data_IF_476419654477
#
_entry.id   IF_476419654477
#
_cell.length_a   1.000
_cell.length_b   1.000
_cell.length_c   1.000
_cell.angle_alpha   90.00
_cell.angle_beta   90.00
_cell.angle_gamma   90.00
#
_symmetry.space_group_name_H-M   'P 1'
#
loop_
_entity.id
_entity.type
_entity.pdbx_description
1 polymer ?
#
# COMPACT_ATOMS: atom_id res chain seq x y z
N UNK A 1 30.87 -2.56 29.06
CA UNK A 1 29.77 -2.65 30.10
C UNK A 1 28.67 -2.90 29.11
N UNK A 2 27.59 -3.53 29.21
CA UNK A 2 26.19 -3.50 28.62
C UNK A 2 25.40 -1.97 28.99
N UNK A 3 24.89 -1.47 28.60
CA UNK A 3 24.15 -0.45 29.26
C UNK A 3 23.14 -0.99 29.65
N UNK A 4 23.18 -0.93 31.06
CA UNK A 4 21.70 -1.41 32.13
C UNK A 4 20.42 -0.32 31.77
N UNK A 5 19.28 -0.85 31.15
CA UNK A 5 18.41 -0.21 30.77
C UNK A 5 17.84 0.36 29.59
N UNK A 6 18.93 -0.37 28.28
CA UNK A 6 18.74 0.26 27.04
C UNK A 6 17.91 -1.01 26.46
N UNK A 7 16.81 -0.90 26.10
CA UNK A 7 15.48 -1.55 25.59
C UNK A 7 16.14 -2.01 23.96
N UNK A 8 16.38 -3.37 23.60
CA UNK A 8 16.66 -3.76 22.48
C UNK A 8 15.84 -2.91 20.85
N UNK A 9 16.85 -2.71 19.92
CA UNK A 9 15.35 -2.60 18.58
C UNK A 9 14.74 -3.35 18.43
N UNK A 10 14.48 -4.44 19.06
CA UNK A 10 13.10 -5.25 18.94
C UNK A 10 12.07 -4.98 19.91
N UNK A 11 12.56 -5.35 21.23
CA UNK A 11 11.51 -4.77 22.03
C UNK A 11 11.02 -3.04 22.02
N UNK A 12 11.93 -2.16 21.87
CA UNK A 12 11.09 -0.88 21.03
C UNK A 12 10.50 -1.24 20.02
N UNK A 13 10.72 -1.80 19.13
CA UNK A 13 9.96 -1.97 18.06
C UNK A 13 8.57 -2.56 18.18
N UNK A 14 8.57 -3.47 19.00
CA UNK A 14 7.36 -4.15 19.16
C UNK A 14 6.17 -3.26 20.45
N UNK A 15 6.97 -2.72 21.18
CA UNK A 15 6.05 -1.91 22.20
C UNK A 15 5.61 -0.88 21.61
N UNK A 16 6.16 0.03 20.23
CA UNK A 16 5.52 1.54 19.60
C UNK A 16 4.44 0.61 18.18
N UNK A 17 4.73 -0.74 17.98
CA UNK A 17 3.59 -1.58 17.59
C UNK A 17 2.11 -1.89 18.00
N UNK A 18 2.87 -2.13 19.32
CA UNK A 18 1.09 -2.01 20.42
C UNK A 18 0.35 -0.78 20.64
N UNK A 19 1.51 0.26 20.70
CA UNK A 19 0.86 1.02 20.79
C UNK A 19 -0.22 1.77 19.98
N UNK A 20 0.93 1.60 18.46
CA UNK A 20 0.20 1.98 17.12
C UNK A 20 -1.42 0.69 17.07
N UNK A 21 -1.54 0.17 16.86
CA UNK A 21 -2.30 -0.66 17.48
C UNK A 21 -3.33 -0.52 18.17
N UNK A 22 -3.09 -0.16 19.49
CA UNK A 22 -4.22 0.09 20.32
C UNK A 22 -4.84 1.45 20.18
N UNK A 23 -4.01 2.59 19.57
CA UNK A 23 -4.80 3.57 18.94
C UNK A 23 -5.50 3.83 17.67
N UNK A 24 -4.82 3.31 16.55
CA UNK A 24 -5.66 2.66 15.68
C UNK A 24 -6.74 2.12 15.43
N UNK A 25 -6.62 0.95 16.35
CA UNK A 25 -7.80 0.24 16.63
C UNK A 25 -9.25 1.02 17.56
N UNK A 26 -8.95 2.14 18.00
CA UNK A 26 -9.72 3.48 18.80
C UNK A 26 -9.68 4.27 17.95
N UNK A 27 -9.31 4.51 17.47
CA UNK A 27 -9.54 5.72 16.46
C UNK A 27 -10.20 4.90 15.25
N UNK A 28 -10.49 4.06 14.60
CA UNK A 28 -11.36 3.52 13.41
C UNK A 28 -12.60 2.33 14.19
N UNK A 29 -12.82 2.80 15.49
CA UNK A 29 -13.63 2.11 15.80
C UNK A 29 -15.38 2.64 15.89
N UNK A 30 -16.08 2.28 15.25
CA UNK A 30 -17.51 2.69 14.69
C UNK A 30 -17.71 3.33 13.17
N UNK A 31 -16.30 3.12 12.37
CA UNK A 31 -16.23 3.52 10.88
C UNK A 31 -16.93 2.74 10.31
N UNK A 32 -17.78 2.89 9.28
CA UNK A 32 -18.70 2.26 8.32
C UNK A 32 -17.78 2.08 7.56
N UNK A 33 -17.25 2.80 7.06
CA UNK A 33 -15.98 2.65 5.80
C UNK A 33 -14.76 2.08 5.82
N UNK A 34 -14.53 2.00 7.40
CA UNK A 34 -13.11 0.90 7.71
C UNK A 34 -13.30 -0.25 8.22
N UNK A 35 -12.95 -1.36 7.82
CA UNK A 35 -12.69 -2.86 8.12
C UNK A 35 -11.59 -3.32 8.80
N UNK A 36 -12.06 -3.25 10.21
CA UNK A 36 -10.53 -3.71 11.25
C UNK A 36 -10.49 -5.18 10.70
N UNK A 37 -9.42 -6.21 10.34
CA UNK A 37 -8.89 -7.18 10.03
C UNK A 37 -7.54 -7.98 10.78
N UNK A 38 -8.50 -8.42 11.53
CA UNK A 38 -7.32 -8.85 13.09
C UNK A 38 -6.42 -10.49 12.35
N UNK A 39 -4.87 -10.33 11.93
CA UNK A 39 -4.37 -11.98 11.69
C UNK A 39 -3.14 -12.05 12.43
N UNK A 40 -3.56 -13.33 13.33
CA UNK A 40 -2.62 -13.26 14.33
C UNK A 40 -1.66 -12.32 15.67
N UNK A 41 -0.95 -11.73 15.31
CA UNK A 41 -0.45 -10.37 15.97
C UNK A 41 0.02 -9.05 15.62
N UNK A 42 -0.88 -9.18 14.02
CA UNK A 42 -1.10 -8.36 13.75
C UNK A 42 -2.49 -7.60 13.32
N UNK A 43 -2.29 -6.59 12.83
CA UNK A 43 -3.75 -6.00 12.41
C UNK A 43 -3.79 -5.42 11.19
N UNK A 44 -5.00 -5.11 9.74
CA UNK A 44 -4.98 -4.99 8.69
C UNK A 44 -6.38 -3.45 8.70
N UNK A 45 -5.89 -2.20 8.28
CA UNK A 45 -7.04 -1.97 8.09
C UNK A 45 -7.34 -1.89 6.39
N UNK A 46 -8.68 -2.08 5.87
CA UNK A 46 -9.38 -2.01 4.84
C UNK A 46 -10.23 -0.25 4.64
N UNK A 47 -9.93 0.40 3.95
CA UNK A 47 -10.66 1.42 4.06
C UNK A 47 -11.30 1.29 2.38
N UNK A 48 -12.59 1.70 2.44
CA UNK A 48 -13.57 1.36 1.50
C UNK A 48 -13.65 0.20 0.51
N UNK A 49 -13.48 -0.62 1.15
CA UNK A 49 -13.00 -1.55 0.48
C UNK A 49 -12.20 -1.65 -0.33
N UNK A 50 -11.27 -0.83 -0.75
CA UNK A 50 -10.08 -0.70 -1.72
C UNK A 50 -8.85 -0.28 -1.38
N UNK A 51 -8.33 0.23 -0.18
CA UNK A 51 -7.06 0.52 0.52
C UNK A 51 -7.13 -0.55 1.57
N UNK A 52 -5.81 -1.21 1.14
CA UNK A 52 -5.26 -2.10 3.03
C UNK A 52 -4.19 -1.76 2.97
N UNK A 53 -4.15 -1.29 4.53
CA UNK A 53 -2.97 -0.80 4.59
C UNK A 53 -2.60 -1.72 6.37
N UNK A 54 -1.10 -1.19 6.30
CA UNK A 54 -0.24 -2.04 7.58
C UNK A 54 0.53 -1.06 8.42
N UNK A 55 0.59 -1.12 9.41
CA UNK A 55 1.59 -0.24 9.99
C UNK A 55 2.62 -1.07 10.46
N UNK A 56 4.20 -0.29 10.21
CA UNK A 56 5.76 -0.83 10.35
C UNK A 56 6.55 -0.07 10.45
N UNK A 57 7.63 -0.24 11.26
CA UNK A 57 9.03 0.71 11.24
C UNK A 57 9.49 -0.06 9.75
N UNK A 58 9.91 1.46 9.19
CA UNK A 58 10.37 1.44 8.00
C UNK A 58 12.12 1.17 7.95
N UNK A 59 12.52 0.41 7.12
CA UNK A 59 14.19 0.22 7.24
C UNK A 59 14.88 1.59 5.90
N UNK A 60 15.90 1.02 6.33
CA UNK A 60 16.88 2.79 5.22
C UNK A 60 16.53 2.83 4.20
N UNK A 61 15.51 1.91 3.59
CA UNK A 61 15.56 2.02 2.20
C UNK A 61 13.69 2.94 2.38
N UNK A 62 13.22 2.72 3.03
CA UNK A 62 11.90 3.22 3.28
C UNK A 62 10.79 2.56 3.13
N UNK A 63 10.96 1.26 3.41
CA UNK A 63 9.89 -0.03 3.23
C UNK A 63 9.94 -0.70 4.56
N UNK A 64 8.35 -1.28 5.18
CA UNK A 64 8.40 -2.29 6.12
C UNK A 64 10.23 -2.82 6.35
N UNK A 65 10.31 -2.87 7.46
CA UNK A 65 11.43 -3.50 7.92
C UNK A 65 10.63 -5.27 8.05
N UNK A 66 11.03 -6.10 7.75
CA UNK A 66 10.60 -7.35 7.78
C UNK A 66 11.62 -8.42 7.80
N UNK A 67 11.27 -9.43 9.06
CA UNK A 67 11.89 -11.02 8.53
C UNK A 67 11.08 -11.98 7.31
N UNK A 68 11.37 -11.89 6.79
CA UNK A 68 10.76 -13.11 5.46
C UNK A 68 9.44 -13.57 5.96
N UNK A 69 8.48 -13.60 6.29
CA UNK A 69 7.17 -14.42 6.70
C UNK A 69 6.49 -15.13 5.81
N UNK A 70 5.70 -15.68 5.61
CA UNK A 70 5.00 -16.57 5.05
C UNK A 70 3.61 -15.19 4.78
N UNK A 71 3.13 -14.96 6.56
CA UNK A 71 2.16 -13.57 6.30
C UNK A 71 2.60 -12.23 5.87
N UNK A 72 3.97 -12.16 5.30
CA UNK A 72 4.08 -10.96 4.43
C UNK A 72 3.91 -11.29 3.13
N UNK A 73 4.51 -11.97 2.90
CA UNK A 73 4.39 -12.51 1.69
C UNK A 73 2.85 -12.60 1.14
N UNK A 74 2.35 -13.11 1.46
CA UNK A 74 0.83 -13.07 1.53
C UNK A 74 0.23 -11.80 1.48
N UNK A 75 0.28 -10.69 2.03
CA UNK A 75 0.28 -9.57 2.14
C UNK A 75 0.77 -8.37 0.75
N UNK A 76 2.01 -8.99 0.46
CA UNK A 76 2.67 -8.04 -0.56
C UNK A 76 2.16 -8.62 -1.50
N UNK A 77 1.88 -9.85 -2.28
CA UNK A 77 1.32 -10.03 -2.83
C UNK A 77 0.29 -10.50 -3.81
N UNK A 78 0.17 -9.59 -4.68
CA UNK A 78 -1.04 -8.57 -5.75
C UNK A 78 -1.93 -9.81 -5.61
N UNK A 79 -1.70 -10.64 -6.35
CA UNK A 79 -2.25 -12.58 -6.57
C UNK A 79 -3.42 -12.91 -5.77
N UNK A 80 -2.92 -12.60 -4.23
CA UNK A 80 -3.57 -12.89 -3.23
C UNK A 80 -4.58 -12.51 -2.96
N UNK A 81 -5.99 -12.90 -3.61
CA UNK A 81 -6.92 -12.68 -3.27
C UNK A 81 -7.98 -12.84 -1.70
N UNK A 82 -8.08 -11.83 -0.91
CA UNK A 82 -8.40 -12.15 0.19
C UNK A 82 -10.05 -12.36 0.16
N UNK A 83 -10.10 -14.04 0.47
CA UNK A 83 -11.40 -14.32 0.57
C UNK A 83 -12.39 -12.57 0.77
N UNK A 84 -13.28 -13.11 0.47
CA UNK A 84 -14.86 -12.10 0.46
C UNK A 84 -14.45 -10.85 0.39
N UNK A 85 -13.33 -10.20 -0.08
CA UNK A 85 -12.62 -8.84 -0.80
C UNK A 85 -12.94 -8.82 -2.28
N UNK A 86 -13.38 -7.61 -2.83
CA UNK A 86 -13.46 -6.92 -3.67
C UNK A 86 -11.81 -7.63 -4.97
N UNK A 87 -11.66 -7.64 -5.97
CA UNK A 87 -11.10 -8.00 -6.58
C UNK A 87 -9.54 -6.90 -6.97
N UNK A 88 -9.89 -5.69 -6.69
CA UNK A 88 -9.06 -4.81 -6.85
C UNK A 88 -8.59 -3.87 -5.08
N UNK A 89 -7.95 -4.45 -4.20
CA UNK A 89 -7.44 -4.03 -3.23
C UNK A 89 -6.17 -3.14 -3.26
N UNK A 90 -5.88 -2.12 -3.17
CA UNK A 90 -4.37 -1.57 -3.01
C UNK A 90 -3.91 -1.82 -1.67
N UNK A 91 -3.03 -2.49 -1.45
CA UNK A 91 -2.10 -3.26 -0.36
C UNK A 91 -0.98 -1.81 -0.35
N UNK A 92 -0.75 -1.08 0.70
CA UNK A 92 0.24 -0.29 0.83
C UNK A 92 0.49 -0.60 2.25
N UNK A 93 1.57 -0.21 2.61
CA UNK A 93 2.44 0.38 4.49
C UNK A 93 2.64 1.66 4.77
N UNK A 94 2.13 1.74 5.57
CA UNK A 94 2.38 3.06 6.66
C UNK A 94 3.19 2.83 7.76
N UNK A 95 4.84 3.39 7.09
CA UNK A 95 5.71 3.11 7.84
C UNK A 95 6.46 4.01 8.43
N UNK A 96 7.05 4.20 9.47
CA UNK A 96 7.72 5.24 10.47
C UNK A 96 8.58 5.41 10.71
N UNK A 97 9.71 6.27 10.32
CA UNK A 97 11.14 6.10 10.69
C UNK A 97 11.26 6.75 12.01
N UNK A 98 12.70 6.08 12.62
CA UNK A 98 13.09 6.98 13.87
C UNK A 98 14.26 7.92 13.23
N UNK A 99 14.69 9.33 13.84
CA UNK A 99 15.72 9.58 13.81
C UNK A 99 16.95 8.57 14.26
N UNK A 100 18.09 9.50 14.00
CA UNK A 100 19.66 8.92 14.11
C UNK A 100 19.76 8.22 15.76
N UNK A 101 19.26 8.71 16.60
CA UNK A 101 19.03 8.53 17.94
C UNK A 101 18.10 7.05 17.89
N UNK A 102 17.02 6.84 17.40
CA UNK A 102 16.28 6.36 17.48
C UNK A 102 14.94 6.48 18.69
N UNK A 103 15.20 7.73 19.22
CA UNK A 103 14.45 9.15 20.31
C UNK A 103 13.27 9.17 20.05
N UNK A 104 12.89 9.20 18.75
CA UNK A 104 11.41 10.22 18.20
C UNK A 104 11.40 9.36 16.91
N UNK A 105 9.71 9.41 16.46
CA UNK A 105 9.42 9.70 14.74
C UNK A 105 10.12 10.75 14.20
N UNK A 106 10.76 10.40 12.92
CA UNK A 106 11.51 11.36 12.23
C UNK A 106 10.25 11.99 11.04
N UNK A 107 9.69 11.12 10.63
CA UNK A 107 8.95 10.84 9.24
C UNK A 107 7.88 9.27 9.50
N UNK A 108 6.46 10.13 9.04
CA UNK A 108 5.65 8.67 8.64
C UNK A 108 5.12 8.41 6.98
N UNK A 109 5.44 7.50 6.37
CA UNK A 109 4.93 7.67 4.76
C UNK A 109 4.38 6.76 4.51
N UNK A 110 3.68 6.89 3.47
CA UNK A 110 2.76 5.93 2.79
C UNK A 110 3.34 5.02 1.73
N UNK A 111 3.72 3.78 1.71
CA UNK A 111 4.39 3.16 0.60
C UNK A 111 4.09 2.19 0.19
N UNK A 112 4.25 1.85 -1.05
CA UNK A 112 3.89 0.41 -2.29
C UNK A 112 5.41 0.10 -2.06
N UNK A 113 5.23 -1.32 -1.93
CA UNK A 113 6.57 -2.19 -2.36
C UNK A 113 6.26 -3.18 -2.94
N UNK A 114 7.03 -3.94 -4.01
CA UNK A 114 6.66 -5.07 -4.33
C UNK A 114 8.27 -5.65 -4.41
N UNK A 115 8.41 -7.25 -3.06
CA UNK A 115 9.10 -7.23 -2.21
C UNK A 115 9.91 -6.71 -1.57
N UNK A 116 10.95 -6.42 -2.09
CA UNK A 116 12.30 -5.78 -0.97
C UNK A 116 12.69 -4.35 -2.26
N UNK A 117 11.73 -3.74 -2.99
CA UNK A 117 11.99 -3.04 -3.75
C UNK A 117 10.86 -1.98 -3.43
N UNK A 118 10.95 -0.16 -3.84
CA UNK A 118 10.14 0.58 -3.26
C UNK A 118 9.21 0.99 -4.76
N UNK A 119 7.82 1.08 -5.00
CA UNK A 119 7.55 1.27 -6.07
C UNK A 119 7.16 2.52 -5.94
N UNK A 120 6.30 2.93 -5.04
CA UNK A 120 6.20 4.62 -4.72
C UNK A 120 6.37 4.93 -3.13
N UNK A 121 6.47 6.03 -2.50
CA UNK A 121 6.12 6.81 -1.29
C UNK A 121 5.81 7.57 -0.83
N UNK A 122 5.09 7.98 -0.31
CA UNK A 122 4.72 9.80 -0.35
C UNK A 122 5.02 9.95 1.69
N UNK A 123 5.02 11.09 2.17
CA UNK A 123 5.22 11.13 3.33
C UNK A 123 3.82 11.95 3.79
N UNK A 124 3.37 11.81 4.89
CA UNK A 124 2.16 11.73 5.62
C UNK A 124 2.33 12.56 6.92
N UNK A 125 3.66 12.92 7.38
CA UNK A 125 4.25 13.17 8.63
C UNK A 125 5.94 13.61 8.44
N UNK A 126 6.55 14.10 9.13
CA UNK A 126 7.60 14.61 8.55
C UNK A 126 7.83 15.27 8.08
N UNK A 127 9.05 16.45 7.77
CA UNK A 127 9.04 16.56 5.94
C UNK A 127 10.33 15.81 5.29
N UNK A 128 9.18 15.63 3.92
CA UNK A 128 10.90 15.75 2.85
C UNK A 128 10.75 16.91 2.14
N UNK A 129 11.51 17.94 2.47
CA UNK A 129 12.26 18.95 1.15
C UNK A 129 12.30 18.15 -0.13
N UNK A 130 11.41 17.44 -0.57
CA UNK A 130 11.17 17.02 -2.03
C UNK A 130 9.99 17.52 -2.48
N UNK A 131 10.34 17.85 -4.03
CA UNK A 131 9.13 18.17 -5.11
C UNK A 131 8.28 16.74 -5.18
N UNK A 132 6.80 17.48 -5.17
CA UNK A 132 5.76 16.77 -5.17
C UNK A 132 5.88 16.56 -6.42
N UNK A 133 5.91 15.31 -6.79
CA UNK A 133 5.25 14.19 -8.46
C UNK A 133 4.30 14.17 -8.43
N UNK A 134 3.56 14.75 -9.24
CA UNK A 134 1.58 14.82 -9.81
C UNK A 134 1.85 13.41 -9.84
N UNK A 135 0.72 12.27 -9.36
CA UNK A 135 0.61 11.43 -9.45
C UNK A 135 0.03 11.13 -11.60
N UNK A 136 0.40 10.16 -12.07
CA UNK A 136 0.32 10.74 -13.76
C UNK A 136 -1.43 9.85 -13.97
N UNK A 137 -1.69 11.62 -14.25
CA UNK A 137 -2.97 11.08 -15.07
C UNK A 137 -3.40 10.56 -16.09
N UNK A 138 -4.52 10.01 -16.16
CA UNK A 138 -5.19 9.10 -17.26
C UNK A 138 -4.67 10.06 -18.43
N UNK A 139 -4.07 9.68 -19.65
CA UNK A 139 -3.99 10.54 -20.78
C UNK A 139 -5.40 10.64 -21.45
N UNK A 140 -5.73 11.82 -21.50
CA UNK A 140 -7.27 11.67 -22.18
C UNK A 140 -7.01 10.55 -23.41
N UNK A 141 -8.11 10.03 -23.91
CA UNK A 141 -8.78 9.31 -24.36
C UNK A 141 -8.27 10.27 -26.02
N UNK A 142 -7.59 9.43 -26.92
CA UNK A 142 -7.57 9.94 -28.38
C UNK A 142 -8.83 10.28 -29.16
N UNK A 143 -8.98 11.70 -29.23
CA UNK A 143 -10.23 12.16 -30.11
C UNK A 143 -10.18 11.10 -30.96
N UNK A 144 -11.43 10.70 -31.26
CA UNK A 144 -11.72 9.55 -32.10
C UNK A 144 -11.18 9.38 -33.56
N UNK A 145 -9.94 9.03 -34.03
CA UNK A 145 -9.54 9.18 -34.86
C UNK A 145 -10.21 8.46 -35.98
N UNK A 146 -10.51 8.81 -36.94
CA UNK A 146 -11.45 8.27 -38.04
C UNK A 146 -11.16 7.00 -38.04
N UNK A 147 -12.09 5.83 -37.28
CA UNK A 147 -12.21 4.69 -38.02
C UNK A 147 -12.66 4.26 -39.35
N UNK A 148 -11.45 4.01 -40.04
CA UNK A 148 -12.01 3.35 -41.48
C UNK A 148 -12.60 2.19 -40.91
N UNK A 149 -13.71 2.44 -41.39
CA UNK A 149 -14.51 1.03 -41.66
C UNK A 149 -14.80 0.46 -42.80
N UNK A 150 -14.15 -1.06 -42.92
CA UNK A 150 -14.60 -1.77 -44.30
C UNK A 150 -15.68 -1.81 -44.68
N UNK A 151 -15.66 -1.47 -45.92
CA UNK A 151 -16.72 -1.61 -47.17
C UNK A 151 -17.36 -2.56 -47.27
N UNK A 152 -18.53 -3.04 -46.95
CA UNK A 152 -19.17 -4.16 -47.32
C UNK A 152 -19.23 -4.41 -49.00
N UNK A 153 -18.77 -5.62 -49.09
CA UNK A 153 -18.94 -6.26 -50.55
C UNK A 153 -20.13 -5.70 -50.68
N UNK A 154 -20.70 -5.32 -52.34
CA UNK A 154 -21.60 -5.39 -52.72
C UNK A 154 -21.72 -6.77 -53.31
N UNK A 155 -23.10 -7.17 -53.26
CA UNK A 155 -23.59 -8.45 -53.51
C UNK A 155 -23.92 -8.20 -55.16
N UNK A 156 -23.35 -9.04 -56.10
CA UNK A 156 -23.28 -8.55 -57.67
C UNK A 156 -24.16 -9.34 -57.77
N UNK A 157 -25.50 -8.75 -58.28
CA UNK A 157 -26.79 -9.34 -58.86
C UNK A 157 -26.16 -10.98 -59.93
N UNK A 158 -26.64 -11.86 -59.74
CA UNK A 158 -26.85 -12.77 -60.29
C UNK A 158 -28.38 -12.17 -61.89
N UNK A 159 -26.98 -12.40 -62.82
CA UNK A 159 -28.09 -12.34 -63.76
C UNK A 159 -28.40 -13.36 -64.37
N UNK A 160 -29.47 -14.10 -64.45
CA UNK A 160 -29.64 -15.22 -65.42
C UNK A 160 -29.94 -14.82 -66.67
N UNK A 161 -29.31 -15.91 -67.84
CA UNK A 161 -29.81 -16.34 -69.04
C UNK A 161 -29.01 -17.52 -69.36
#
# INVERSE_FOLDING_TARGET
MPKKGVLSARSRASIMFDFIKRQALEEFDGDADIHVLPKGQTVKFLFRDQVLIRFKKANSKGIGSNIETQAVLEFIDPQLKIPDLVPEIFKVEVCYTLDRLATKVAAVSVTKRDRHSKLWSYPIFGEESGVVVPLPTRAPDPESSSLVRPRKPIDKPETGE
#
